data_IF_070790819751
#
_entry.id   IF_070790819751
#
_cell.length_a   1.000
_cell.length_b   1.000
_cell.length_c   1.000
_cell.angle_alpha   90.00
_cell.angle_beta   90.00
_cell.angle_gamma   90.00
#
_symmetry.space_group_name_H-M   'P 1'
#
loop_
_entity.id
_entity.type
_entity.pdbx_description
1 polymer ?
#
# COMPACT_ATOMS: atom_id res chain seq x y z
N UNK A 1 -26.26 -10.04 -6.51
CA UNK A 1 -25.91 -11.59 -5.64
C UNK A 1 -26.50 -12.27 -6.24
N UNK A 2 -28.20 -12.04 -5.57
CA UNK A 2 -29.48 -12.94 -6.25
C UNK A 2 -29.84 -13.02 -7.92
N UNK A 3 -29.39 -11.90 -8.84
CA UNK A 3 -28.98 -11.65 -9.95
C UNK A 3 -28.17 -12.67 -10.94
N UNK A 4 -26.85 -12.37 -10.53
CA UNK A 4 -26.27 -13.64 -10.60
C UNK A 4 -26.29 -15.26 -10.80
N UNK A 5 -26.71 -15.24 -9.74
CA UNK A 5 -27.24 -16.46 -9.34
C UNK A 5 -28.38 -17.10 -10.51
N UNK A 6 -29.29 -16.29 -10.25
CA UNK A 6 -31.02 -15.87 -11.26
C UNK A 6 -30.26 -15.97 -12.88
N UNK A 7 -29.41 -15.52 -13.42
CA UNK A 7 -29.04 -15.02 -14.69
C UNK A 7 -28.82 -16.15 -15.68
N UNK A 8 -28.93 -17.34 -15.10
CA UNK A 8 -28.71 -18.45 -15.46
C UNK A 8 -29.33 -18.81 -17.29
N UNK A 9 -28.32 -19.69 -18.45
CA UNK A 9 -29.49 -20.48 -19.53
C UNK A 9 -30.04 -19.21 -20.64
N UNK A 10 -30.38 -18.22 -19.65
CA UNK A 10 -31.28 -17.69 -21.11
C UNK A 10 -31.04 -16.63 -21.64
N UNK A 11 -29.78 -15.58 -21.17
CA UNK A 11 -28.79 -14.58 -21.82
C UNK A 11 -27.70 -15.06 -22.75
N UNK A 12 -28.03 -15.66 -24.21
CA UNK A 12 -26.81 -16.80 -24.58
C UNK A 12 -25.86 -15.22 -25.29
N UNK A 13 -25.83 -14.11 -24.80
CA UNK A 13 -25.18 -13.09 -25.38
C UNK A 13 -24.57 -12.30 -24.71
N UNK A 14 -24.38 -12.75 -23.44
CA UNK A 14 -24.02 -12.32 -22.07
C UNK A 14 -22.80 -13.23 -21.37
N UNK A 15 -22.14 -12.56 -20.64
CA UNK A 15 -20.97 -13.32 -19.36
C UNK A 15 -21.30 -12.45 -18.41
N UNK A 16 -21.93 -13.24 -17.41
CA UNK A 16 -22.37 -12.90 -16.05
C UNK A 16 -21.14 -12.61 -15.22
N UNK A 17 -20.67 -11.73 -14.40
CA UNK A 17 -19.04 -11.66 -13.75
C UNK A 17 -19.54 -10.90 -12.28
N UNK A 18 -19.21 -11.76 -10.90
CA UNK A 18 -19.88 -11.29 -9.74
C UNK A 18 -18.40 -11.04 -9.22
N UNK A 19 -17.98 -9.62 -9.06
CA UNK A 19 -17.05 -8.82 -8.45
C UNK A 19 -17.17 -8.90 -7.13
N UNK A 20 -16.43 -9.64 -6.34
CA UNK A 20 -16.84 -9.60 -5.00
C UNK A 20 -14.90 -9.21 -4.29
N UNK A 21 -14.84 -8.73 -2.93
CA UNK A 21 -13.77 -8.01 -2.50
C UNK A 21 -13.45 -9.16 -1.47
N UNK A 22 -12.57 -9.32 -0.68
CA UNK A 22 -12.14 -10.01 0.85
C UNK A 22 -12.74 -9.73 2.09
N UNK A 23 -13.65 -8.34 1.99
CA UNK A 23 -14.21 -7.76 3.02
C UNK A 23 -15.78 -8.48 2.84
N UNK A 24 -16.24 -9.19 1.32
CA UNK A 24 -17.58 -9.16 1.39
C UNK A 24 -17.70 -10.60 1.64
N UNK A 25 -16.50 -11.35 1.24
CA UNK A 25 -16.19 -12.73 1.38
C UNK A 25 -16.31 -13.12 3.15
N UNK A 26 -15.86 -12.29 3.61
CA UNK A 26 -15.73 -12.50 4.62
C UNK A 26 -16.87 -12.13 6.04
N UNK A 27 -18.38 -11.29 5.21
CA UNK A 27 -18.73 -11.00 5.78
C UNK A 27 -20.16 -11.71 6.31
N UNK A 28 -20.45 -11.68 7.71
CA UNK A 28 -21.46 -12.64 8.06
C UNK A 28 -22.53 -12.48 7.41
N UNK A 29 -22.65 -11.66 6.42
CA UNK A 29 -23.85 -11.81 5.43
C UNK A 29 -24.06 -12.10 4.50
N UNK A 30 -23.09 -13.08 3.97
CA UNK A 30 -22.65 -14.29 3.31
C UNK A 30 -23.09 -16.13 3.76
N UNK A 31 -23.04 -16.03 5.21
CA UNK A 31 -23.57 -16.94 6.00
C UNK A 31 -25.03 -16.81 6.47
N UNK A 32 -25.68 -15.80 6.66
CA UNK A 32 -26.99 -15.54 7.39
C UNK A 32 -27.86 -15.84 6.16
N UNK A 33 -28.88 -17.06 6.79
CA UNK A 33 -29.96 -17.43 6.65
C UNK A 33 -30.87 -16.51 6.38
N UNK A 34 -31.78 -16.69 5.12
CA UNK A 34 -32.10 -15.33 4.49
C UNK A 34 -34.07 -15.82 5.07
N UNK A 35 -34.68 -14.86 5.68
CA UNK A 35 -35.98 -15.96 5.78
C UNK A 35 -36.94 -16.40 4.44
N UNK A 36 -36.71 -15.54 3.52
CA UNK A 36 -37.01 -15.60 2.08
C UNK A 36 -36.00 -16.48 1.57
N UNK A 37 -35.87 -17.64 1.60
CA UNK A 37 -35.28 -18.49 1.09
C UNK A 37 -34.53 -18.18 -0.42
N UNK A 38 -33.28 -17.70 -0.36
CA UNK A 38 -32.86 -17.34 -2.12
C UNK A 38 -33.24 -18.86 -3.06
N UNK A 39 -34.10 -18.47 -3.64
CA UNK A 39 -34.66 -19.65 -4.46
C UNK A 39 -35.56 -20.97 -4.06
N UNK A 40 -36.08 -20.65 -2.82
CA UNK A 40 -36.46 -21.76 -2.07
C UNK A 40 -35.94 -23.27 -1.70
N UNK A 41 -34.57 -23.05 -2.28
CA UNK A 41 -33.55 -23.86 -2.43
C UNK A 41 -31.97 -24.17 -1.62
N UNK A 42 -31.99 -22.73 -1.52
CA UNK A 42 -30.50 -22.13 -0.68
C UNK A 42 -30.69 -21.33 0.36
N UNK A 43 -30.26 -21.93 1.34
CA UNK A 43 -29.91 -21.37 2.65
C UNK A 43 -29.23 -20.06 2.88
N UNK A 44 -27.95 -19.98 2.31
CA UNK A 44 -27.04 -18.96 2.21
C UNK A 44 -26.59 -18.72 0.81
N UNK A 45 -26.03 -17.25 0.89
CA UNK A 45 -25.36 -17.13 -0.34
C UNK A 45 -24.08 -17.74 -0.76
N UNK A 46 -23.17 -18.49 -0.42
CA UNK A 46 -22.79 -19.56 -0.56
C UNK A 46 -22.69 -20.39 -1.04
N UNK A 47 -24.47 -21.24 -0.62
CA UNK A 47 -24.69 -22.05 -1.53
C UNK A 47 -25.29 -21.87 -2.26
N UNK A 48 -26.25 -20.85 -2.84
CA UNK A 48 -26.31 -20.03 -4.23
C UNK A 48 -25.03 -19.99 -5.12
N UNK A 49 -24.18 -18.96 -4.74
CA UNK A 49 -22.68 -19.31 -5.34
C UNK A 49 -22.44 -20.54 -6.03
N UNK A 50 -22.60 -21.53 -4.81
CA UNK A 50 -22.17 -22.89 -5.09
C UNK A 50 -22.55 -24.19 -6.26
N UNK A 51 -24.03 -23.54 -6.38
CA UNK A 51 -25.00 -24.33 -7.04
C UNK A 51 -24.93 -23.96 -8.68
N UNK A 52 -24.43 -23.09 -8.80
CA UNK A 52 -24.05 -22.68 -10.14
C UNK A 52 -22.64 -22.89 -10.88
N UNK A 53 -21.65 -24.12 -9.99
CA UNK A 53 -20.69 -24.17 -10.32
C UNK A 53 -19.63 -23.23 -11.21
N UNK A 54 -19.20 -21.86 -10.30
CA UNK A 54 -18.72 -21.17 -11.23
C UNK A 54 -17.28 -21.23 -11.65
N UNK A 55 -16.87 -20.18 -12.14
CA UNK A 55 -15.01 -19.96 -12.48
C UNK A 55 -15.32 -18.97 -11.68
N UNK A 56 -13.77 -19.05 -10.86
CA UNK A 56 -13.35 -17.91 -10.04
C UNK A 56 -12.05 -17.74 -11.04
N UNK A 57 -11.42 -16.71 -10.48
CA UNK A 57 -10.35 -15.56 -10.80
C UNK A 57 -10.11 -14.89 -9.34
N UNK A 58 -9.12 -15.40 -8.58
CA UNK A 58 -8.47 -14.52 -8.24
C UNK A 58 -6.88 -13.60 -8.08
N UNK A 59 -7.20 -12.62 -7.60
CA UNK A 59 -6.53 -11.32 -7.95
C UNK A 59 -5.38 -11.02 -7.01
N UNK A 60 -4.14 -10.93 -7.05
CA UNK A 60 -3.20 -11.02 -6.10
C UNK A 60 -3.35 -11.95 -4.89
N UNK A 61 -2.58 -13.34 -5.30
CA UNK A 61 -3.19 -14.30 -4.25
C UNK A 61 -2.37 -14.34 -3.20
N UNK A 62 -1.15 -13.84 -3.19
CA UNK A 62 -0.80 -13.63 -1.62
C UNK A 62 -1.37 -12.86 -0.72
N UNK A 63 -2.52 -12.27 -0.99
CA UNK A 63 -3.55 -11.98 -0.22
C UNK A 63 -4.51 -13.00 0.64
N UNK A 64 -4.27 -14.29 -0.17
CA UNK A 64 -5.41 -14.71 0.20
C UNK A 64 -4.36 -16.68 0.66
N UNK A 65 -3.72 -16.51 1.78
CA UNK A 65 -2.92 -17.00 2.63
C UNK A 65 -4.09 -18.40 2.82
N UNK A 66 -3.70 -19.86 2.40
CA UNK A 66 -4.27 -20.82 2.90
C UNK A 66 -4.89 -21.25 3.99
N UNK A 67 -4.43 -20.64 4.85
CA UNK A 67 -4.23 -20.64 6.38
C UNK A 67 -5.60 -19.73 7.08
N UNK A 68 -5.93 -18.62 6.41
CA UNK A 68 -7.02 -17.77 6.60
C UNK A 68 -8.23 -18.29 6.58
N UNK A 69 -8.77 -18.02 7.49
CA UNK A 69 -10.49 -17.83 7.08
C UNK A 69 -11.10 -17.38 5.78
N UNK A 70 -10.71 -16.59 5.33
CA UNK A 70 -10.71 -15.72 3.85
C UNK A 70 -10.75 -17.17 3.03
N UNK A 71 -9.77 -18.06 2.88
CA UNK A 71 -9.11 -19.18 2.07
C UNK A 71 -10.54 -20.08 2.57
N UNK A 72 -10.98 -20.47 3.40
CA UNK A 72 -11.82 -21.50 3.49
C UNK A 72 -13.21 -21.11 3.19
N UNK A 73 -13.70 -19.74 3.23
CA UNK A 73 -14.66 -19.20 3.18
C UNK A 73 -14.48 -19.14 1.14
N UNK A 74 -13.70 -18.74 0.59
CA UNK A 74 -13.57 -19.35 -0.72
C UNK A 74 -13.63 -20.43 -1.09
N UNK A 75 -13.40 -21.36 -0.62
CA UNK A 75 -13.16 -23.25 -0.75
C UNK A 75 -14.80 -23.06 -0.65
N UNK A 76 -15.57 -22.72 0.00
CA UNK A 76 -17.00 -22.88 0.12
C UNK A 76 -17.90 -22.33 -1.37
N UNK A 77 -17.08 -21.73 -1.73
CA UNK A 77 -17.69 -21.29 -3.36
C UNK A 77 -17.56 -22.91 -4.73
N UNK A 78 -16.69 -23.33 -3.80
CA UNK A 78 -16.98 -24.60 -4.82
C UNK A 78 -16.55 -24.65 -6.37
N UNK A 79 -15.34 -23.67 -6.37
CA UNK A 79 -15.77 -23.14 -7.82
C UNK A 79 -14.88 -24.40 -8.81
N UNK A 80 -15.27 -24.92 -9.99
CA UNK A 80 -14.70 -25.93 -11.01
C UNK A 80 -13.72 -25.73 -11.27
N UNK A 81 -13.38 -24.37 -11.43
CA UNK A 81 -11.90 -23.83 -11.77
C UNK A 81 -11.49 -22.68 -11.07
N UNK A 82 -10.46 -22.32 -10.64
CA UNK A 82 -9.68 -21.36 -10.30
C UNK A 82 -8.26 -20.99 -10.34
N UNK A 83 -8.56 -19.93 -11.04
CA UNK A 83 -7.60 -18.88 -11.77
C UNK A 83 -6.79 -17.83 -11.05
N UNK A 84 -5.55 -18.19 -10.71
CA UNK A 84 -4.58 -17.11 -9.43
C UNK A 84 -3.60 -16.12 -10.36
N UNK A 85 -4.43 -14.85 -10.45
CA UNK A 85 -3.19 -13.80 -11.34
C UNK A 85 -2.41 -12.86 -10.36
N UNK A 86 -1.39 -12.82 -10.48
CA UNK A 86 -0.30 -12.15 -9.53
C UNK A 86 1.13 -11.92 -10.11
N UNK A 87 1.64 -11.04 -9.22
CA UNK A 87 3.30 -10.82 -9.37
C UNK A 87 3.66 -11.99 -8.24
N UNK A 88 3.27 -12.21 -7.27
CA UNK A 88 3.56 -12.52 -5.91
C UNK A 88 2.81 -13.93 -5.62
N UNK A 89 3.47 -14.54 -4.79
CA UNK A 89 2.49 -15.92 -4.55
C UNK A 89 2.74 -16.34 -3.33
N UNK A 90 1.68 -16.83 -2.89
CA UNK A 90 2.00 -17.30 -1.24
C UNK A 90 2.99 -18.07 -1.33
N UNK A 91 4.11 -18.10 -0.07
CA UNK A 91 4.68 -19.41 0.17
C UNK A 91 4.34 -20.36 1.09
N UNK A 92 4.57 -21.66 0.66
CA UNK A 92 4.36 -23.20 1.73
C UNK A 92 5.75 -23.74 2.22
N UNK A 93 5.58 -24.43 3.07
CA UNK A 93 6.69 -24.93 3.98
C UNK A 93 6.93 -26.38 3.36
N UNK A 94 8.27 -27.05 2.66
CA UNK A 94 7.95 -28.35 2.25
C UNK A 94 9.26 -28.90 3.77
N UNK A 95 8.70 -30.02 4.10
CA UNK A 95 9.32 -30.86 4.73
C UNK A 95 10.00 -31.17 4.10
N UNK A 96 11.38 -32.39 4.44
CA UNK A 96 12.18 -33.37 4.24
C UNK A 96 13.34 -33.58 4.95
N UNK A 97 13.31 -35.12 4.83
CA UNK A 97 14.57 -35.85 5.58
C UNK A 97 16.03 -35.37 4.43
N UNK A 98 16.91 -34.92 5.25
CA UNK A 98 18.30 -35.00 4.62
C UNK A 98 18.76 -36.61 5.01
N UNK A 99 19.76 -36.72 4.15
CA UNK A 99 20.49 -38.36 4.24
C UNK A 99 20.80 -38.69 5.24
N UNK A 100 20.92 -38.23 6.53
CA UNK A 100 21.51 -38.25 7.62
C UNK A 100 19.90 -38.46 8.65
N UNK A 101 18.76 -38.20 8.33
CA UNK A 101 17.46 -38.47 9.14
C UNK A 101 16.90 -36.96 9.90
N UNK A 102 17.80 -36.11 9.65
CA UNK A 102 17.45 -34.96 9.94
C UNK A 102 16.41 -34.50 9.32
N UNK A 103 15.38 -33.56 9.63
CA UNK A 103 14.41 -32.77 9.56
C UNK A 103 14.41 -31.22 9.02
N UNK A 104 14.51 -30.67 7.50
CA UNK A 104 14.82 -30.13 6.90
C UNK A 104 13.79 -29.04 6.84
N UNK A 105 13.08 -27.69 7.02
CA UNK A 105 12.02 -27.57 6.07
C UNK A 105 12.76 -26.39 5.15
N UNK A 106 12.07 -26.05 4.05
CA UNK A 106 12.42 -25.01 2.99
C UNK A 106 10.96 -24.51 2.35
N UNK A 107 11.17 -23.12 2.36
CA UNK A 107 9.93 -22.44 1.81
C UNK A 107 9.71 -22.21 0.40
N UNK A 108 8.92 -22.83 -0.40
CA UNK A 108 8.77 -22.28 -1.87
C UNK A 108 7.27 -21.91 -1.95
N UNK A 109 7.22 -21.44 -3.18
CA UNK A 109 6.13 -20.59 -4.00
C UNK A 109 5.13 -21.89 -4.05
N UNK A 110 3.90 -21.50 -3.76
CA UNK A 110 2.68 -22.37 -3.61
C UNK A 110 1.88 -22.22 -5.21
N UNK A 111 2.25 -22.45 -6.29
CA UNK A 111 1.94 -22.39 -7.56
C UNK A 111 0.79 -23.21 -7.98
N UNK A 112 0.42 -23.99 -7.33
CA UNK A 112 -0.21 -25.78 -7.31
C UNK A 112 0.01 -25.77 -8.73
N UNK A 113 -0.54 -24.99 -10.16
CA UNK A 113 -0.15 -25.78 -11.54
C UNK A 113 0.18 -24.17 -12.04
N UNK A 114 1.78 -23.99 -12.31
CA UNK A 114 1.79 -23.14 -13.02
C UNK A 114 1.88 -23.25 -14.28
N UNK A 115 1.27 -22.65 -15.07
CA UNK A 115 0.59 -22.64 -16.37
C UNK A 115 1.24 -21.46 -17.07
N UNK A 116 1.60 -20.41 -16.55
CA UNK A 116 2.26 -19.28 -17.38
C UNK A 116 3.51 -18.27 -16.42
N UNK A 117 4.44 -17.82 -17.06
CA UNK A 117 5.26 -16.64 -15.94
C UNK A 117 5.28 -15.75 -17.13
N UNK A 118 5.71 -14.82 -16.73
CA UNK A 118 6.18 -13.20 -17.21
C UNK A 118 7.03 -12.00 -16.00
N UNK A 119 8.12 -12.80 -15.61
CA UNK A 119 9.10 -12.33 -15.10
C UNK A 119 9.26 -10.41 -14.77
N UNK A 120 9.49 -9.58 -13.81
CA UNK A 120 9.93 -8.60 -13.59
C UNK A 120 11.12 -8.36 -14.47
N UNK A 121 11.65 -9.35 -14.74
CA UNK A 121 13.03 -8.96 -15.44
C UNK A 121 13.18 -9.07 -17.23
N UNK A 122 11.94 -10.25 -17.36
CA UNK A 122 11.09 -10.70 -18.88
C UNK A 122 10.47 -9.24 -19.37
N UNK A 123 9.74 -8.41 -17.96
CA UNK A 123 8.83 -7.56 -18.61
C UNK A 123 9.90 -6.19 -18.91
N UNK A 124 10.98 -5.94 -18.24
CA UNK A 124 11.81 -4.85 -18.14
C UNK A 124 12.60 -5.11 -19.35
N UNK A 125 13.48 -6.17 -19.78
CA UNK A 125 14.43 -6.63 -20.88
C UNK A 125 13.36 -6.65 -22.11
N UNK A 126 11.71 -6.87 -21.89
CA UNK A 126 11.13 -7.20 -23.30
C UNK A 126 10.38 -5.69 -23.62
N UNK A 127 10.89 -3.93 -22.80
CA UNK A 127 10.50 -3.32 -22.92
C UNK A 127 9.03 -3.16 -22.63
N UNK A 128 8.57 -3.98 -21.90
CA UNK A 128 6.88 -3.96 -21.75
C UNK A 128 6.68 -2.85 -21.01
N UNK A 129 7.19 -2.56 -19.96
CA UNK A 129 7.05 -1.19 -19.03
C UNK A 129 8.46 -0.35 -19.22
N UNK A 130 7.65 0.67 -18.06
CA UNK A 130 8.80 1.45 -17.93
C UNK A 130 10.00 1.51 -17.41
N UNK A 131 11.22 1.85 -17.58
CA UNK A 131 12.66 1.94 -16.92
C UNK A 131 12.73 2.84 -15.56
N UNK A 132 13.02 2.66 -14.49
CA UNK A 132 13.24 3.90 -13.64
C UNK A 132 14.39 4.24 -13.63
N UNK A 133 14.00 5.36 -13.23
CA UNK A 133 15.16 6.66 -12.99
C UNK A 133 15.11 6.88 -11.59
N UNK A 134 16.02 6.75 -10.43
CA UNK A 134 16.50 7.05 -9.35
C UNK A 134 16.86 8.48 -9.04
N UNK A 135 16.20 9.15 -8.46
CA UNK A 135 16.45 10.49 -7.71
C UNK A 135 16.73 10.80 -6.50
N UNK A 136 17.65 10.62 -5.48
CA UNK A 136 18.47 11.01 -4.40
C UNK A 136 18.65 12.37 -3.76
N UNK A 137 18.13 12.82 -2.81
CA UNK A 137 18.27 14.18 -2.79
C UNK A 137 18.74 14.08 -1.16
N UNK A 138 20.56 14.58 -1.38
CA UNK A 138 20.92 14.39 0.15
C UNK A 138 21.11 16.04 1.26
N UNK A 139 20.12 16.18 2.02
CA UNK A 139 20.65 17.13 2.92
C UNK A 139 22.01 17.11 3.75
N UNK A 140 22.63 18.48 2.95
CA UNK A 140 24.12 18.34 3.97
C UNK A 140 23.95 18.05 5.70
N UNK A 141 24.46 17.24 6.40
CA UNK A 141 24.27 17.38 8.09
C UNK A 141 23.13 15.58 8.10
N UNK A 142 22.16 15.50 7.38
CA UNK A 142 20.76 15.05 7.61
C UNK A 142 21.17 13.35 7.58
N UNK A 143 22.51 13.07 7.60
CA UNK A 143 23.57 11.33 8.06
C UNK A 143 23.59 11.15 9.62
N UNK A 144 23.34 12.12 10.08
CA UNK A 144 23.69 12.02 11.54
C UNK A 144 23.08 12.16 12.82
N UNK A 145 21.50 12.09 12.71
CA UNK A 145 20.73 12.09 13.43
C UNK A 145 19.36 10.85 13.24
N UNK A 146 18.98 10.75 14.64
CA UNK A 146 18.34 9.25 14.14
C UNK A 146 17.31 9.66 15.61
N UNK A 147 15.95 9.72 15.82
CA UNK A 147 14.84 9.64 16.67
C UNK A 147 14.40 8.25 16.89
N UNK A 148 14.54 7.24 17.89
CA UNK A 148 13.85 5.97 18.18
C UNK A 148 12.76 5.87 19.00
N UNK A 149 11.78 5.81 18.47
CA UNK A 149 10.73 5.37 19.69
C UNK A 149 11.35 4.26 20.82
N UNK A 150 11.20 4.95 21.96
CA UNK A 150 11.63 3.75 22.65
C UNK A 150 10.88 3.48 23.75
N UNK A 151 9.47 3.42 24.38
CA UNK A 151 8.37 3.26 24.72
C UNK A 151 7.74 4.27 25.10
N UNK A 152 6.47 3.90 25.60
CA UNK A 152 5.17 4.75 26.33
C UNK A 152 4.24 4.19 27.05
N UNK A 153 4.00 4.85 28.39
CA UNK A 153 3.15 4.83 30.00
C UNK A 153 1.61 4.77 29.02
N UNK A 154 1.00 5.38 28.14
CA UNK A 154 -0.31 5.63 27.59
C UNK A 154 -0.31 7.20 27.49
N UNK A 155 0.45 7.68 27.97
CA UNK A 155 0.21 9.40 28.77
C UNK A 155 1.37 9.90 28.02
N UNK A 156 2.87 9.59 28.22
CA UNK A 156 4.15 10.31 27.76
C UNK A 156 4.58 8.91 26.66
N UNK A 157 5.68 9.42 25.25
CA UNK A 157 6.11 9.16 24.83
C UNK A 157 7.45 9.38 24.68
N UNK A 158 8.42 8.43 25.34
CA UNK A 158 9.92 8.72 25.24
C UNK A 158 10.53 8.37 24.26
N UNK A 159 11.22 9.09 23.12
CA UNK A 159 11.97 9.09 22.20
C UNK A 159 13.86 9.13 22.52
N UNK A 160 14.25 8.95 22.02
CA UNK A 160 16.16 8.52 22.16
C UNK A 160 16.25 9.11 20.69
N UNK A 161 17.18 10.54 20.70
CA UNK A 161 18.01 11.08 19.93
C UNK A 161 19.28 10.68 20.05
N UNK A 162 19.83 10.28 18.55
CA UNK A 162 21.16 9.70 18.47
C UNK A 162 21.61 10.79 17.29
N UNK A 163 22.32 11.75 17.86
CA UNK A 163 23.80 12.44 17.16
C UNK A 163 24.84 12.16 17.23
N UNK A 164 25.67 11.50 16.25
CA UNK A 164 26.88 10.90 15.97
C UNK A 164 26.99 9.86 17.13
N UNK A 165 28.03 10.30 18.29
CA UNK A 165 27.79 9.69 19.69
C UNK A 165 27.17 9.97 20.59
N UNK A 166 26.51 11.17 20.40
CA UNK A 166 25.59 11.48 21.80
C UNK A 166 23.94 11.09 21.62
N UNK A 167 23.64 11.00 23.01
CA UNK A 167 22.29 10.12 23.21
C UNK A 167 21.73 10.67 23.88
N UNK A 168 20.19 11.34 23.49
CA UNK A 168 19.45 12.15 24.97
C UNK A 168 18.11 11.57 24.58
N UNK A 169 17.60 11.51 25.92
CA UNK A 169 16.27 10.72 25.97
C UNK A 169 15.57 11.75 26.09
N UNK A 170 13.88 12.27 25.42
CA UNK A 170 13.06 13.16 25.71
C UNK A 170 11.82 12.46 25.81
N UNK A 171 11.01 13.20 26.49
CA UNK A 171 9.45 12.79 26.53
C UNK A 171 8.40 13.55 26.25
N UNK A 172 7.39 13.23 25.41
CA UNK A 172 6.57 14.34 24.88
C UNK A 172 5.28 13.61 25.33
N UNK A 173 4.10 14.55 25.51
CA UNK A 173 2.67 14.12 25.82
C UNK A 173 2.55 13.96 24.61
N UNK A 174 1.01 13.40 25.04
CA UNK A 174 -0.09 13.79 23.72
C UNK A 174 -0.48 15.33 22.99
N UNK A 175 -0.52 15.31 21.71
CA UNK A 175 -0.66 16.86 21.44
C UNK A 175 0.34 17.65 21.37
N UNK A 176 1.80 17.06 22.10
CA UNK A 176 3.14 17.67 22.05
C UNK A 176 3.95 17.70 20.87
N UNK A 177 4.54 18.20 20.62
CA UNK A 177 5.47 18.76 19.63
C UNK A 177 7.06 17.80 19.41
N UNK A 178 6.89 16.90 18.01
CA UNK A 178 8.48 16.49 18.09
C UNK A 178 9.59 17.77 17.99
N UNK A 179 9.59 18.68 17.80
CA UNK A 179 10.24 19.99 17.83
C UNK A 179 11.33 19.90 18.84
N UNK A 180 10.06 19.68 20.20
CA UNK A 180 11.38 19.12 21.40
C UNK A 180 12.32 18.48 21.11
N UNK A 181 12.67 17.07 20.55
CA UNK A 181 13.10 16.13 20.28
C UNK A 181 14.34 16.73 19.50
N UNK A 182 13.79 17.31 18.42
CA UNK A 182 14.90 17.70 17.16
C UNK A 182 14.15 18.89 16.44
N UNK A 183 14.82 20.02 16.33
CA UNK A 183 14.35 20.95 15.49
C UNK A 183 13.82 21.11 14.17
N UNK A 184 14.87 19.82 13.40
CA UNK A 184 14.13 19.72 12.08
C UNK A 184 13.14 19.01 12.00
N UNK A 185 11.86 18.69 13.02
CA UNK A 185 10.63 18.29 12.99
C UNK A 185 9.80 19.22 13.58
N UNK A 186 9.44 20.15 13.02
CA UNK A 186 8.97 21.25 13.37
C UNK A 186 7.16 20.87 12.61
N UNK A 187 6.45 21.19 13.44
CA UNK A 187 4.99 20.83 12.55
C UNK A 187 4.42 19.28 13.21
N UNK A 188 5.75 18.84 13.10
CA UNK A 188 4.83 16.87 14.10
C UNK A 188 4.24 16.97 14.84
N UNK A 189 3.30 16.87 15.06
CA UNK A 189 2.69 16.45 16.72
C UNK A 189 2.67 14.85 16.77
N UNK A 190 2.71 14.21 17.81
CA UNK A 190 1.67 13.40 18.61
C UNK A 190 0.47 13.34 18.76
N UNK A 191 -0.49 12.63 17.58
CA UNK A 191 -1.71 12.84 17.61
C UNK A 191 -2.32 11.88 18.67
N UNK A 192 -1.85 10.91 18.76
CA UNK A 192 -2.51 9.60 19.70
C UNK A 192 -1.13 8.79 20.63
N UNK A 193 -1.82 8.32 22.10
CA UNK A 193 -0.34 7.63 22.49
C UNK A 193 -0.97 6.52 23.26
N UNK A 194 -0.72 5.26 22.44
CA UNK A 194 -1.15 3.62 23.38
C UNK A 194 0.43 3.13 24.18
N UNK A 195 0.06 2.44 24.64
CA UNK A 195 0.64 1.15 25.90
C UNK A 195 2.35 1.25 25.26
N UNK A 196 1.57 0.91 23.42
CA UNK A 196 2.86 0.12 22.63
C UNK A 196 3.17 0.92 21.45
N UNK A 197 2.39 1.87 21.25
CA UNK A 197 1.90 3.18 20.05
C UNK A 197 2.03 4.29 19.82
N UNK A 198 2.86 5.32 19.03
CA UNK A 198 2.20 6.31 19.20
C UNK A 198 2.05 7.08 17.37
N UNK A 199 1.10 7.75 17.28
CA UNK A 199 0.01 8.31 16.29
C UNK A 199 0.59 9.97 16.36
N UNK A 200 1.62 9.99 14.74
CA UNK A 200 2.26 11.00 14.88
C UNK A 200 0.87 11.98 13.95
N UNK A 201 0.85 13.49 13.62
CA UNK A 201 -0.09 14.03 12.92
C UNK A 201 -0.13 14.04 11.42
N UNK A 202 0.99 13.33 10.87
CA UNK A 202 1.16 13.01 9.79
C UNK A 202 0.81 11.74 9.25
N UNK A 203 0.12 10.65 10.29
CA UNK A 203 -0.34 9.67 9.98
C UNK A 203 0.62 8.11 10.40
N UNK A 204 2.10 9.11 10.52
CA UNK A 204 3.24 7.88 10.93
C UNK A 204 2.50 7.10 12.51
N UNK A 205 2.68 5.62 12.74
CA UNK A 205 2.28 4.89 13.20
C UNK A 205 3.74 4.46 13.84
N UNK A 206 3.93 4.80 15.05
CA UNK A 206 5.66 4.36 15.86
C UNK A 206 5.27 3.14 16.72
N UNK A 207 6.09 2.04 16.28
CA UNK A 207 6.03 0.95 17.36
C UNK A 207 7.47 1.14 18.01
N UNK A 208 7.31 0.43 19.36
CA UNK A 208 8.60 0.64 20.25
C UNK A 208 9.77 -0.40 18.98
N UNK A 209 10.73 0.49 19.02
CA UNK A 209 11.92 0.11 18.41
C UNK A 209 12.23 1.17 16.92
N UNK A 210 10.88 1.43 16.36
CA UNK A 210 10.99 2.56 14.91
C UNK A 210 11.83 3.68 14.91
N UNK A 211 12.17 4.05 14.06
CA UNK A 211 13.24 4.98 13.72
C UNK A 211 12.79 5.66 12.77
N UNK A 212 13.12 6.71 12.93
CA UNK A 212 12.58 8.25 11.82
C UNK A 212 13.88 9.06 11.95
N UNK A 213 14.10 9.29 10.68
CA UNK A 213 15.21 10.49 10.48
C UNK A 213 14.48 11.80 10.83
N UNK A 214 14.80 13.00 11.56
CA UNK A 214 14.21 14.25 11.77
C UNK A 214 14.71 15.15 10.60
N UNK A 215 15.52 14.98 9.44
CA UNK A 215 15.81 15.29 8.37
C UNK A 215 14.62 15.14 7.43
N UNK A 216 13.69 13.50 7.31
CA UNK A 216 12.64 13.66 6.34
C UNK A 216 11.74 14.07 6.24
N UNK A 217 11.51 15.15 7.09
CA UNK A 217 10.55 15.95 7.46
C UNK A 217 10.78 17.40 7.43
N UNK A 218 12.09 18.03 7.42
CA UNK A 218 12.38 18.89 6.71
C UNK A 218 11.94 19.73 5.64
N UNK A 219 11.10 20.95 6.11
CA UNK A 219 10.27 21.70 4.82
C UNK A 219 11.46 22.02 3.70
N UNK A 220 12.63 22.18 3.71
CA UNK A 220 13.87 22.50 2.76
C UNK A 220 14.07 21.30 1.92
N UNK A 221 13.56 20.10 2.62
CA UNK A 221 14.14 18.86 1.68
C UNK A 221 12.75 18.45 0.74
N UNK A 222 11.55 18.79 1.03
CA UNK A 222 10.11 18.71 0.57
C UNK A 222 10.22 19.46 -0.74
N UNK A 223 10.68 20.86 -0.46
CA UNK A 223 10.89 22.00 -0.78
C UNK A 223 11.83 21.91 -2.04
N UNK A 224 13.00 20.94 -2.21
CA UNK A 224 14.18 20.69 -3.36
C UNK A 224 13.33 19.50 -3.72
N UNK A 225 12.53 18.73 -3.06
CA UNK A 225 11.91 17.57 -3.90
C UNK A 225 10.97 17.54 -4.73
N UNK A 226 10.26 18.85 -4.78
CA UNK A 226 8.56 19.44 -5.28
C UNK A 226 9.68 20.32 -6.38
N UNK A 227 10.63 21.12 -6.22
CA UNK A 227 11.02 21.71 -7.57
C UNK A 227 12.12 20.67 -8.51
N UNK A 228 12.60 19.72 -7.87
CA UNK A 228 13.51 19.28 -8.65
C UNK A 228 12.16 18.40 -9.76
N UNK A 229 11.01 18.14 -9.14
CA UNK A 229 9.87 17.14 -9.71
C UNK A 229 9.03 18.14 -10.82
N UNK A 230 8.83 19.33 -10.57
CA UNK A 230 8.20 19.80 -10.96
C UNK A 230 9.07 20.72 -12.27
N UNK A 231 10.25 20.85 -11.93
CA UNK A 231 10.92 21.28 -13.23
C UNK A 231 11.48 20.05 -14.51
N UNK A 232 11.43 19.04 -13.77
CA UNK A 232 11.34 17.80 -14.78
C UNK A 232 10.37 17.62 -15.34
N UNK A 233 9.19 17.60 -15.09
CA UNK A 233 7.97 17.51 -15.60
C UNK A 233 7.61 18.47 -16.44
N UNK A 234 8.07 19.95 -16.15
CA UNK A 234 7.86 20.46 -17.50
C UNK A 234 8.91 20.65 -18.60
N UNK A 235 10.20 20.14 -18.70
CA UNK A 235 10.98 19.42 -19.24
C UNK A 235 10.20 18.47 -20.23
N UNK A 236 9.90 17.23 -19.68
CA UNK A 236 9.18 16.02 -20.31
C UNK A 236 7.91 17.02 -20.79
N UNK A 237 7.11 17.14 -20.38
CA UNK A 237 5.84 17.63 -21.14
C UNK A 237 6.53 18.87 -22.46
N UNK A 238 7.54 19.82 -21.76
CA UNK A 238 7.26 20.31 -23.30
C UNK A 238 8.29 18.85 -24.39
N UNK A 239 9.11 18.22 -24.23
CA UNK A 239 9.07 17.09 -25.18
C UNK A 239 8.53 16.37 -25.53
N UNK A 240 7.42 15.49 -24.80
CA UNK A 240 6.48 14.84 -25.21
C UNK A 240 4.79 15.84 -25.97
N UNK A 241 4.64 16.60 -25.46
CA UNK A 241 3.45 17.55 -26.61
C UNK A 241 3.92 18.23 -27.61
N UNK A 242 5.49 18.12 -27.88
CA UNK A 242 5.62 18.71 -29.41
C UNK A 242 5.87 17.65 -30.13
N UNK A 243 5.86 16.55 -29.90
CA UNK A 243 5.62 15.06 -30.70
C UNK A 243 4.59 15.13 -31.56
N UNK A 244 4.71 14.77 -33.00
CA UNK A 244 3.37 14.58 -33.46
C UNK A 244 2.51 13.53 -32.74
N UNK A 245 2.57 13.21 -33.15
CA UNK A 245 1.72 12.34 -31.67
C UNK A 245 2.16 12.58 -30.05
N UNK A 246 0.97 14.03 -29.43
CA UNK A 246 1.03 14.39 -28.57
C UNK A 246 0.98 13.03 -27.38
N UNK A 247 2.01 12.97 -26.34
CA UNK A 247 2.11 12.43 -24.88
C UNK A 247 1.34 13.45 -23.89
N UNK A 248 0.24 13.28 -22.86
CA UNK A 248 0.35 13.82 -21.61
C UNK A 248 1.17 13.62 -20.54
N UNK A 249 2.24 13.83 -19.92
CA UNK A 249 3.17 13.28 -18.54
C UNK A 249 1.97 13.83 -17.68
N UNK A 250 2.66 12.98 -16.41
CA UNK A 250 1.98 12.99 -15.15
C UNK A 250 2.56 12.75 -14.30
N UNK A 251 2.74 14.06 -13.35
CA UNK A 251 3.57 13.67 -12.20
C UNK A 251 2.46 13.18 -10.99
N UNK A 252 3.12 12.36 -9.99
CA UNK A 252 2.03 11.39 -8.78
C UNK A 252 3.00 12.19 -7.64
N UNK A 253 2.68 13.33 -6.97
CA UNK A 253 3.18 13.59 -5.33
C UNK A 253 2.20 12.62 -4.35
N UNK A 254 3.48 11.58 -3.48
CA UNK A 254 2.66 11.20 -2.64
C UNK A 254 3.39 12.48 -1.24
N UNK A 255 2.37 12.51 -0.25
CA UNK A 255 2.13 13.66 1.02
C UNK A 255 1.51 12.80 1.81
N UNK A 256 2.13 13.72 3.26
CA UNK A 256 1.90 13.11 4.69
C UNK A 256 0.42 13.79 5.02
N UNK A 257 0.14 15.02 4.74
CA UNK A 257 -0.61 16.12 4.88
C UNK A 257 -1.45 16.40 4.39
N UNK A 258 -2.76 16.01 4.31
CA UNK A 258 -3.49 16.45 3.10
C UNK A 258 -4.46 17.87 3.34
N UNK A 259 -4.32 18.33 4.47
CA UNK A 259 -4.97 19.69 4.80
C UNK A 259 -3.88 20.84 4.05
N UNK A 260 -2.29 20.57 4.79
CA UNK A 260 -1.48 21.46 3.80
C UNK A 260 -1.71 21.23 2.02
N UNK A 261 -2.14 20.62 1.68
CA UNK A 261 -2.59 21.03 -0.32
C UNK A 261 -3.89 21.09 -0.39
N UNK A 262 -5.13 21.17 0.30
CA UNK A 262 -6.39 20.80 0.20
C UNK A 262 -6.37 22.42 0.97
N UNK A 263 -5.80 22.89 2.24
CA UNK A 263 -6.62 23.93 2.69
C UNK A 263 -6.07 25.46 1.94
N UNK A 264 -7.23 26.41 1.65
CA UNK A 264 -6.75 27.71 0.80
C UNK A 264 -5.36 28.26 1.09
N UNK A 265 -5.30 28.23 2.35
CA UNK A 265 -3.83 28.72 3.00
C UNK A 265 -2.92 27.55 3.04
N UNK A 266 -2.68 26.49 3.03
CA UNK A 266 -2.09 25.65 3.11
C UNK A 266 -0.21 25.54 2.23
N UNK A 267 0.51 25.64 2.73
CA UNK A 267 1.94 25.72 2.41
C UNK A 267 2.60 25.02 1.63
N UNK A 268 2.12 23.56 1.83
CA UNK A 268 2.45 23.15 0.43
C UNK A 268 1.59 23.03 -0.56
N UNK A 269 -0.02 23.58 -0.87
CA UNK A 269 -0.14 23.91 -1.91
C UNK A 269 0.58 25.22 -2.63
N UNK A 270 0.44 26.87 -1.69
CA UNK A 270 1.03 27.99 -2.05
C UNK A 270 2.45 27.69 -2.44
N UNK A 271 3.10 26.54 -1.73
CA UNK A 271 4.43 26.18 -2.69
C UNK A 271 4.65 25.70 -4.10
N UNK A 272 4.00 24.71 -4.35
CA UNK A 272 3.70 23.86 -5.47
C UNK A 272 3.22 24.95 -6.56
N UNK A 273 1.68 26.24 -6.11
CA UNK A 273 1.21 26.54 -7.18
C UNK A 273 2.55 27.78 -7.87
N UNK A 274 3.09 28.12 -6.86
CA UNK A 274 4.20 29.28 -7.04
C UNK A 274 5.36 28.79 -7.86
N UNK A 275 5.73 27.17 -7.77
CA UNK A 275 7.22 26.77 -8.55
C UNK A 275 6.59 26.71 -9.64
N UNK A 276 5.27 26.32 -9.71
CA UNK A 276 4.54 25.79 -11.03
C UNK A 276 4.61 27.15 -12.16
N UNK A 277 4.08 28.23 -11.17
CA UNK A 277 4.43 29.52 -12.13
C UNK A 277 5.52 30.12 -12.57
N UNK A 278 6.16 29.91 -11.52
CA UNK A 278 7.55 30.36 -11.61
C UNK A 278 8.02 29.78 -13.21
N UNK A 279 7.82 28.23 -12.96
CA UNK A 279 8.28 27.83 -14.82
C UNK A 279 7.45 27.98 -15.92
N UNK A 280 6.14 28.41 -15.59
CA UNK A 280 5.77 28.55 -16.85
C UNK A 280 5.89 30.14 -17.23
N UNK A 281 5.85 31.12 -16.76
CA UNK A 281 7.13 32.53 -16.36
C UNK A 281 7.98 32.53 -17.35
N UNK A 282 8.93 31.27 -16.45
CA UNK A 282 10.16 31.00 -17.27
C UNK A 282 10.90 30.26 -18.62
N UNK A 283 9.94 29.71 -19.14
CA UNK A 283 9.40 29.05 -20.39
C UNK A 283 8.53 29.62 -21.06
N UNK A 284 7.31 30.68 -20.94
CA UNK A 284 6.81 31.54 -22.25
C UNK A 284 7.47 32.54 -22.50
#
# INVERSE_FOLDING_TARGET
MVSFVEAGAFDKHSIQVLVINTGMINSDTMQKHFDRTMFDEYDTAFDAIASIRPWMIIDEPHKFVQVNKTWENIERIKAQLTFRYGATFPEKEVKYRDGLGGKISKKVKDYHHLIYTLTAVDAFNGNLVKGVIGHTIKLEGGTNALVKFVNSDGKEASFELTEGRNKKTFKVIAKGSLETVHGAMSGLLIEKINKTTVLLSNGLALKKGDKINPYSYATTLQQIMLEKAIKNHFKLEKQYLTQTVRIKPLSLFFIDNIEEYRGKNGTLRITVESLIKAEVEAHC
#
